data_IF_134615060356
#
_entry.id   IF_134615060356
#
_cell.length_a   1.000
_cell.length_b   1.000
_cell.length_c   1.000
_cell.angle_alpha   90.00
_cell.angle_beta   90.00
_cell.angle_gamma   90.00
#
_symmetry.space_group_name_H-M   'P 1'
#
loop_
_entity.id
_entity.type
_entity.pdbx_description
1 polymer ?
#
# COMPACT_ATOMS: atom_id res chain seq x y z
N UNK A 1 -1.38 0.57 -15.11
CA UNK A 1 0.33 1.24 -14.47
C UNK A 1 1.15 0.22 -14.70
N UNK A 2 1.71 -0.68 -14.25
CA UNK A 2 2.37 -1.74 -15.06
C UNK A 2 2.36 -1.78 -16.67
N UNK A 3 1.59 -1.74 -17.77
CA UNK A 3 1.27 -2.07 -19.11
C UNK A 3 2.78 -0.70 -19.55
N UNK A 4 3.22 0.44 -18.89
CA UNK A 4 3.45 1.21 -19.62
C UNK A 4 5.02 1.48 -19.29
N UNK A 5 5.34 0.74 -18.13
CA UNK A 5 6.45 0.31 -18.08
C UNK A 5 6.92 -0.81 -18.88
N UNK A 6 6.52 -1.95 -18.69
CA UNK A 6 6.50 -2.68 -19.82
C UNK A 6 6.80 -2.50 -20.88
N UNK A 7 6.11 -1.48 -21.68
CA UNK A 7 6.53 -1.04 -22.98
C UNK A 7 7.31 0.02 -23.43
N UNK A 8 8.31 0.50 -22.04
CA UNK A 8 9.25 1.02 -22.25
C UNK A 8 10.61 0.82 -21.95
N UNK A 9 10.52 -0.75 -21.40
CA UNK A 9 11.57 -1.47 -21.25
C UNK A 9 11.92 -2.22 -22.21
N UNK A 10 10.75 -3.17 -23.09
CA UNK A 10 10.96 -3.70 -24.12
C UNK A 10 11.20 -3.00 -25.35
N UNK A 11 10.99 -1.75 -25.20
CA UNK A 11 11.90 -0.64 -26.58
C UNK A 11 13.08 -0.19 -26.21
N UNK A 12 13.77 -0.30 -24.93
CA UNK A 12 14.79 -0.48 -24.55
C UNK A 12 15.47 -1.56 -25.33
N UNK A 13 16.45 -1.53 -26.51
CA UNK A 13 17.41 -2.47 -26.80
C UNK A 13 18.23 -2.99 -26.12
N UNK A 14 18.31 -4.61 -26.02
CA UNK A 14 19.28 -5.10 -25.17
C UNK A 14 20.77 -4.52 -24.83
N UNK A 15 21.18 -4.40 -26.56
CA UNK A 15 22.41 -3.70 -25.81
C UNK A 15 22.69 -2.73 -27.11
N UNK A 16 22.02 -1.31 -26.43
CA UNK A 16 21.86 -0.10 -26.90
C UNK A 16 22.86 0.73 -26.11
N UNK A 17 22.62 0.29 -24.79
CA UNK A 17 23.65 0.79 -23.60
C UNK A 17 22.84 1.16 -22.80
N UNK A 18 22.86 1.99 -21.70
CA UNK A 18 22.33 2.26 -20.01
C UNK A 18 21.23 3.07 -20.41
N UNK A 19 21.00 4.02 -21.44
CA UNK A 19 19.90 4.97 -21.66
C UNK A 19 18.75 4.28 -22.10
N UNK A 20 17.57 5.04 -22.20
CA UNK A 20 15.96 5.12 -23.18
C UNK A 20 16.76 4.80 -24.56
N UNK A 21 17.59 5.13 -25.28
CA UNK A 21 17.26 5.43 -26.27
C UNK A 21 18.71 5.04 -26.97
N UNK A 22 19.48 4.20 -26.02
CA UNK A 22 20.91 3.38 -26.12
C UNK A 22 22.19 4.23 -25.10
N UNK A 23 23.06 4.34 -25.73
CA UNK A 23 24.57 4.69 -25.13
C UNK A 23 24.85 5.91 -24.40
N UNK A 24 23.89 7.30 -25.15
CA UNK A 24 23.96 8.65 -24.50
C UNK A 24 22.38 8.76 -24.05
N UNK A 25 22.76 9.97 -23.57
CA UNK A 25 21.45 10.51 -22.96
C UNK A 25 20.72 11.11 -24.16
N UNK A 26 19.42 10.16 -23.58
CA UNK A 26 18.53 11.66 -24.54
C UNK A 26 17.10 12.19 -23.88
N UNK A 27 16.68 12.83 -25.34
CA UNK A 27 15.09 13.75 -24.31
C UNK A 27 14.09 12.84 -23.64
N UNK A 28 14.17 11.48 -23.96
CA UNK A 28 13.44 10.38 -23.25
C UNK A 28 14.16 10.38 -21.53
N UNK A 29 15.19 9.92 -21.82
CA UNK A 29 15.81 10.10 -19.95
C UNK A 29 15.39 11.59 -19.32
N UNK A 30 15.52 12.62 -19.84
CA UNK A 30 15.29 13.53 -19.49
C UNK A 30 13.64 14.08 -19.05
N UNK A 31 13.36 13.57 -19.81
CA UNK A 31 11.32 13.60 -19.52
C UNK A 31 10.83 12.84 -18.80
N UNK A 32 11.59 11.40 -18.86
CA UNK A 32 10.80 10.14 -18.32
C UNK A 32 11.47 9.73 -16.52
N UNK A 33 12.52 10.59 -16.57
CA UNK A 33 13.49 10.28 -15.41
C UNK A 33 12.41 10.77 -14.05
N UNK A 34 12.27 12.42 -14.39
CA UNK A 34 11.59 12.98 -13.61
C UNK A 34 9.96 12.26 -12.83
N UNK A 35 9.55 11.93 -13.79
CA UNK A 35 7.96 11.36 -13.99
C UNK A 35 7.89 10.14 -13.20
N UNK A 36 9.51 9.60 -13.19
CA UNK A 36 9.51 7.72 -12.76
C UNK A 36 9.64 8.26 -11.55
N UNK A 37 10.67 9.19 -10.69
CA UNK A 37 11.01 9.38 -9.52
C UNK A 37 9.57 10.39 -8.60
N UNK A 38 8.57 10.90 -9.51
CA UNK A 38 7.53 11.22 -8.55
C UNK A 38 6.33 10.10 -8.60
N UNK A 39 6.48 8.87 -9.46
CA UNK A 39 5.55 8.03 -9.58
C UNK A 39 5.88 6.98 -8.65
N UNK A 40 7.02 6.74 -8.60
CA UNK A 40 7.86 5.65 -7.55
C UNK A 40 7.45 6.63 -6.21
N UNK A 41 7.64 7.29 -5.54
CA UNK A 41 7.31 8.03 -4.58
C UNK A 41 6.11 8.26 -4.02
N UNK A 42 4.95 8.22 -4.69
CA UNK A 42 3.72 8.86 -5.20
C UNK A 42 2.77 7.47 -4.47
N UNK A 43 2.79 6.51 -6.09
CA UNK A 43 2.44 5.12 -5.73
C UNK A 43 2.06 4.29 -4.72
N UNK A 44 3.08 4.33 -3.54
CA UNK A 44 2.60 3.55 -2.16
C UNK A 44 1.69 4.53 -1.63
N UNK A 45 1.45 5.90 -1.61
CA UNK A 45 0.45 6.79 -0.95
C UNK A 45 -1.11 5.85 -1.45
N UNK A 46 -1.30 5.35 -2.77
CA UNK A 46 -2.51 4.43 -3.25
C UNK A 46 -2.57 2.94 -2.95
N UNK A 47 -1.89 2.43 -2.04
CA UNK A 47 -1.57 1.13 -1.99
C UNK A 47 -1.21 0.50 -3.30
N UNK A 48 -0.48 1.09 -4.41
CA UNK A 48 -0.06 0.70 -5.18
C UNK A 48 1.58 0.50 -5.27
N UNK A 49 1.97 -0.87 -5.54
CA UNK A 49 3.15 -1.02 -5.55
C UNK A 49 3.87 -0.80 -6.89
N UNK A 50 5.15 0.42 -6.67
CA UNK A 50 5.85 0.50 -7.92
C UNK A 50 6.77 -0.62 -8.25
N UNK A 51 6.49 -1.66 -8.51
CA UNK A 51 7.25 -2.30 -9.11
C UNK A 51 8.18 -2.30 -11.01
N UNK A 52 9.31 -1.41 -10.63
CA UNK A 52 9.22 -0.96 -11.89
C UNK A 52 9.91 -2.41 -12.70
N UNK A 53 10.08 -2.75 -13.70
CA UNK A 53 10.35 -3.77 -14.20
C UNK A 53 12.08 -4.13 -14.37
N UNK A 54 12.88 -5.22 -14.39
CA UNK A 54 13.85 -5.23 -13.77
C UNK A 54 14.92 -4.32 -14.50
N UNK A 55 14.59 -4.05 -16.03
CA UNK A 55 15.21 -3.14 -17.36
C UNK A 55 15.31 -1.88 -16.51
N UNK A 56 13.99 -1.47 -16.63
CA UNK A 56 13.79 0.00 -15.77
C UNK A 56 14.15 0.24 -14.45
N UNK A 57 14.24 -0.88 -13.27
CA UNK A 57 15.19 -0.31 -11.76
C UNK A 57 16.33 -0.45 -12.12
N UNK A 58 17.10 -0.97 -13.28
CA UNK A 58 18.53 -0.57 -13.29
C UNK A 58 18.97 0.88 -14.17
N UNK A 59 17.91 1.06 -15.32
CA UNK A 59 17.82 2.27 -15.61
C UNK A 59 17.75 3.38 -14.89
N UNK A 60 16.76 3.58 -13.79
CA UNK A 60 16.66 4.39 -12.85
C UNK A 60 17.34 4.41 -12.25
N UNK A 61 18.01 3.59 -11.32
CA UNK A 61 19.00 3.70 -10.06
C UNK A 61 20.08 3.70 -10.61
N UNK A 62 20.80 3.77 -11.80
CA UNK A 62 21.39 4.12 -12.69
C UNK A 62 21.82 5.79 -12.55
N UNK A 63 20.23 6.61 -13.20
CA UNK A 63 20.41 7.87 -13.61
C UNK A 63 20.45 8.51 -12.14
N UNK A 64 19.55 7.71 -11.17
CA UNK A 64 19.91 8.46 -9.48
C UNK A 64 20.74 8.50 -8.93
N UNK A 65 22.11 7.43 -9.13
CA UNK A 65 23.15 7.21 -8.42
C UNK A 65 24.48 7.25 -9.35
N UNK A 66 24.60 7.38 -10.48
CA UNK A 66 25.76 6.86 -11.26
C UNK A 66 26.09 8.48 -12.38
N UNK A 67 24.76 9.39 -12.51
CA UNK A 67 25.10 10.05 -13.23
C UNK A 67 24.55 11.91 -12.35
N UNK A 68 25.82 12.34 -12.40
CA UNK A 68 25.64 13.60 -11.53
C UNK A 68 24.37 14.53 -11.92
N UNK A 69 24.02 14.70 -13.12
CA UNK A 69 23.15 15.99 -13.43
C UNK A 69 21.30 14.87 -12.54
N UNK A 70 21.65 13.68 -13.72
CA UNK A 70 20.04 13.24 -12.93
C UNK A 70 20.35 13.17 -11.78
N UNK A 71 21.16 12.63 -10.96
CA UNK A 71 21.35 12.83 -9.48
C UNK A 71 20.65 13.96 -8.54
N UNK A 72 21.65 15.17 -9.27
CA UNK A 72 21.15 16.54 -8.40
C UNK A 72 19.72 16.66 -8.77
N UNK A 73 18.95 16.64 -10.38
CA UNK A 73 17.49 16.33 -10.60
C UNK A 73 16.53 15.60 -9.91
N UNK A 74 17.28 14.11 -9.33
CA UNK A 74 16.53 13.49 -8.11
C UNK A 74 16.47 13.77 -6.77
N UNK A 75 17.63 14.77 -5.88
CA UNK A 75 17.76 15.30 -4.97
C UNK A 75 16.67 16.33 -4.74
N UNK A 76 16.89 17.54 -5.92
CA UNK A 76 15.78 18.61 -5.85
C UNK A 76 14.55 17.86 -5.76
N UNK A 77 13.73 16.88 -6.36
CA UNK A 77 12.49 16.40 -6.73
C UNK A 77 12.01 15.43 -5.47
N UNK A 78 13.23 14.90 -5.38
CA UNK A 78 12.85 14.34 -3.64
C UNK A 78 12.70 15.26 -2.63
N UNK A 79 13.38 16.72 -2.31
CA UNK A 79 13.19 17.55 -1.22
C UNK A 79 11.88 17.86 -1.37
N UNK A 80 11.57 18.48 -2.83
CA UNK A 80 10.03 18.58 -3.08
C UNK A 80 8.93 17.67 -2.60
N UNK A 81 9.11 16.48 -3.18
CA UNK A 81 8.20 15.52 -2.28
C UNK A 81 8.18 15.17 -0.95
N UNK A 82 8.99 15.25 -0.32
CA UNK A 82 9.26 15.66 0.93
C UNK A 82 8.83 16.87 1.21
N UNK A 83 8.97 17.48 1.40
CA UNK A 83 7.92 19.15 1.69
C UNK A 83 6.37 18.80 1.25
N UNK A 84 5.83 18.33 0.23
CA UNK A 84 5.21 17.73 -0.02
C UNK A 84 3.97 16.65 0.97
N UNK A 85 4.76 15.76 1.51
CA UNK A 85 4.73 14.85 2.27
C UNK A 85 4.44 15.39 3.61
N UNK A 86 5.31 16.17 4.24
CA UNK A 86 5.13 17.07 5.24
C UNK A 86 4.31 18.10 5.39
N UNK A 87 3.80 18.50 4.65
CA UNK A 87 2.79 19.42 4.36
C UNK A 87 1.22 18.54 4.21
N UNK A 88 1.19 17.04 4.09
CA UNK A 88 -0.01 16.56 4.36
C UNK A 88 -1.07 16.82 2.96
N UNK A 89 -0.12 16.90 1.86
CA UNK A 89 -0.83 17.20 0.60
C UNK A 89 -1.49 15.84 0.14
N UNK A 90 -0.90 14.92 0.01
CA UNK A 90 -1.95 13.59 -0.39
C UNK A 90 -3.10 13.29 -0.01
N UNK A 91 -3.31 14.16 1.46
CA UNK A 91 -4.55 14.13 2.48
C UNK A 91 -5.94 14.46 1.37
N UNK A 92 -5.45 15.57 0.91
CA UNK A 92 -6.00 15.83 -0.26
C UNK A 92 -6.75 15.57 -1.69
N UNK A 93 -6.03 14.55 -1.73
CA UNK A 93 -5.78 13.70 -3.32
C UNK A 93 -7.03 12.53 -2.97
N UNK A 94 -8.09 12.44 -3.50
CA UNK A 94 -8.75 11.01 -3.59
C UNK A 94 -7.91 9.69 -3.54
N UNK A 95 -7.76 8.77 -3.00
CA UNK A 95 -7.81 7.36 -2.68
C UNK A 95 -6.12 7.43 -2.23
N UNK A 96 -5.38 8.32 -2.03
CA UNK A 96 -3.98 9.06 -1.44
C UNK A 96 -4.09 9.03 0.13
N UNK A 97 -3.05 7.84 0.52
CA UNK A 97 -3.08 8.08 1.94
C UNK A 97 -2.81 6.47 2.56
N UNK A 98 -1.70 6.39 2.75
CA UNK A 98 -1.13 6.01 4.65
C UNK A 98 -1.68 7.04 4.80
N UNK A 99 -2.70 6.51 5.38
CA UNK A 99 -3.72 7.29 6.39
C UNK A 99 -3.81 7.35 8.10
N UNK A 100 -2.60 6.88 8.33
CA UNK A 100 -2.21 5.74 9.73
C UNK A 100 -0.90 6.21 10.14
N UNK A 101 -0.93 7.66 10.54
CA UNK A 101 0.44 8.46 11.34
C UNK A 101 0.41 8.20 12.99
N UNK A 102 -0.68 7.12 13.25
CA UNK A 102 -0.85 6.76 14.72
C UNK A 102 -0.10 5.47 14.98
N UNK A 103 1.00 5.11 16.00
CA UNK A 103 1.50 4.30 16.40
C UNK A 103 0.64 2.81 16.35
N UNK A 104 2.07 2.14 16.03
CA UNK A 104 1.21 0.65 15.49
C UNK A 104 0.61 -0.04 17.21
N UNK A 105 -0.68 -0.08 17.12
CA UNK A 105 -1.28 -0.97 18.05
C UNK A 105 -0.84 -2.56 17.97
N UNK A 106 -1.78 -2.83 19.15
CA UNK A 106 -1.25 -4.46 19.37
C UNK A 106 -2.24 -5.05 18.24
N UNK A 107 -3.48 -4.74 17.46
CA UNK A 107 -3.50 -5.28 16.00
C UNK A 107 -2.93 -5.31 15.07
N UNK A 108 -1.95 -4.21 15.07
CA UNK A 108 -1.36 -4.38 13.68
C UNK A 108 0.04 -5.17 13.65
N UNK A 109 0.29 -5.37 15.37
CA UNK A 109 0.75 -6.58 15.34
C UNK A 109 0.48 -7.75 15.15
N UNK A 110 -0.67 -8.05 15.01
CA UNK A 110 -1.28 -9.30 14.77
C UNK A 110 -1.94 -9.74 13.53
N UNK A 111 -1.93 -8.47 12.86
CA UNK A 111 -2.13 -8.77 11.30
C UNK A 111 -0.69 -8.63 10.67
N UNK A 112 0.77 -7.96 10.95
CA UNK A 112 1.89 -8.95 11.03
C UNK A 112 2.53 -9.49 11.48
N UNK A 113 2.06 -10.79 12.16
CA UNK A 113 2.26 -11.99 12.22
C UNK A 113 3.62 -11.99 13.26
N UNK A 114 3.59 -10.91 14.17
CA UNK A 114 4.52 -10.59 15.50
C UNK A 114 4.13 -10.90 16.36
N UNK A 115 2.58 -11.19 16.73
CA UNK A 115 2.05 -11.90 17.68
C UNK A 115 0.99 -12.64 17.69
N UNK A 116 1.44 -14.12 17.95
CA UNK A 116 0.36 -14.92 17.65
C UNK A 116 -1.60 -15.07 18.31
N UNK A 117 -1.83 -15.10 17.16
CA UNK A 117 -3.69 -14.96 16.94
C UNK A 117 -4.36 -16.20 16.35
N UNK A 118 -5.30 -16.59 17.52
CA UNK A 118 -6.07 -17.87 16.87
C UNK A 118 -6.84 -17.55 15.77
N UNK A 119 -6.35 -17.28 14.55
CA UNK A 119 -7.11 -16.91 13.22
C UNK A 119 -8.19 -17.72 13.32
N UNK A 120 -9.55 -17.09 12.70
CA UNK A 120 -10.97 -18.07 12.63
C UNK A 120 -10.90 -17.44 11.20
N UNK A 121 -10.82 -16.74 9.97
CA UNK A 121 -11.45 -16.06 9.08
C UNK A 121 -9.77 -15.03 8.76
N UNK A 122 -8.96 -15.08 7.44
CA UNK A 122 -8.53 -14.15 7.12
C UNK A 122 -8.75 -13.99 5.17
N UNK A 123 -8.80 -12.96 4.83
CA UNK A 123 -8.99 -12.36 3.32
C UNK A 123 -7.72 -11.41 2.86
N UNK A 124 -7.87 -10.84 1.73
CA UNK A 124 -7.18 -9.86 1.43
C UNK A 124 -6.99 -8.72 2.22
N UNK A 125 -8.53 -8.39 2.96
CA UNK A 125 -8.81 -7.05 3.25
C UNK A 125 -9.12 -7.62 4.92
N UNK A 126 -9.36 -8.58 5.46
CA UNK A 126 -10.08 -8.33 6.40
C UNK A 126 -9.24 -10.04 7.17
N UNK A 127 -9.14 -9.31 9.08
CA UNK A 127 -8.54 -10.45 9.55
C UNK A 127 -9.64 -11.07 10.65
N UNK A 128 -10.26 -12.13 10.94
CA UNK A 128 -11.09 -12.54 12.20
C UNK A 128 -10.01 -13.25 12.98
N UNK A 129 -10.25 -13.49 14.47
CA UNK A 129 -9.16 -14.06 15.65
C UNK A 129 -10.00 -13.86 17.04
N UNK A 130 -9.81 -15.31 17.59
CA UNK A 130 -10.20 -15.22 18.90
C UNK A 130 -9.61 -13.98 19.79
N UNK A 131 -10.55 -13.72 20.20
CA UNK A 131 -9.87 -12.80 21.79
C UNK A 131 -9.66 -13.74 22.87
N UNK A 132 -8.07 -13.38 23.40
CA UNK A 132 -7.71 -13.40 24.51
C UNK A 132 -8.52 -13.60 25.73
N UNK A 133 -9.57 -12.75 25.89
CA UNK A 133 -10.04 -12.51 27.23
C UNK A 133 -11.82 -13.01 26.70
N UNK A 134 -12.11 -13.24 26.43
CA UNK A 134 -13.47 -13.32 25.78
C UNK A 134 -14.63 -13.46 26.70
N UNK A 135 -15.29 -12.62 26.27
CA UNK A 135 -16.66 -12.07 27.25
C UNK A 135 -17.92 -13.02 27.25
N UNK A 136 -17.83 -14.21 26.10
CA UNK A 136 -18.41 -15.29 25.42
C UNK A 136 -18.27 -16.51 25.72
N UNK A 137 -18.53 -17.72 26.08
CA UNK A 137 -18.16 -18.86 24.89
C UNK A 137 -17.42 -18.96 23.84
N UNK A 138 -18.31 -17.96 22.90
CA UNK A 138 -17.67 -17.47 21.49
C UNK A 138 -17.42 -16.02 21.37
N UNK A 139 -16.35 -15.72 20.94
CA UNK A 139 -16.36 -14.41 20.99
C UNK A 139 -15.05 -14.13 19.98
N UNK A 140 -15.17 -13.21 18.79
CA UNK A 140 -14.31 -13.26 17.67
C UNK A 140 -14.25 -11.56 17.32
N UNK A 141 -13.15 -10.91 16.97
CA UNK A 141 -13.16 -9.55 16.70
C UNK A 141 -12.25 -9.76 15.66
N UNK A 142 -13.33 -8.95 14.41
CA UNK A 142 -13.18 -9.07 13.15
C UNK A 142 -12.74 -7.06 12.70
N UNK A 143 -11.13 -7.63 12.26
CA UNK A 143 -10.56 -6.46 12.03
C UNK A 143 -10.19 -5.99 10.40
N UNK A 144 -10.05 -4.88 10.24
CA UNK A 144 -9.74 -4.49 8.61
C UNK A 144 -8.53 -4.76 8.74
N UNK A 145 -7.04 -5.13 7.85
CA UNK A 145 -6.24 -5.31 7.97
C UNK A 145 -4.93 -4.15 7.39
N UNK A 146 -5.88 -3.43 6.94
CA UNK A 146 -5.62 -1.25 6.84
C UNK A 146 -6.48 -1.13 7.72
N UNK A 147 -6.24 -0.35 9.02
CA UNK A 147 -7.43 0.23 9.16
C UNK A 147 -7.49 1.94 8.51
N UNK A 148 -6.02 2.70 7.54
CA UNK A 148 -6.30 3.63 7.36
C UNK A 148 -6.74 5.06 8.18
N UNK A 149 -6.65 4.72 8.87
CA UNK A 149 -7.04 5.88 9.92
C UNK A 149 -8.31 6.10 10.97
N UNK A 150 -8.63 4.86 10.39
CA UNK A 150 -10.62 3.97 11.15
C UNK A 150 -10.48 3.79 12.52
N UNK A 151 -9.33 4.40 13.15
CA UNK A 151 -8.91 4.20 14.63
C UNK A 151 -10.12 4.35 15.50
N UNK A 152 -11.26 4.52 15.52
CA UNK A 152 -12.79 4.73 16.28
C UNK A 152 -13.55 4.88 15.29
N UNK A 153 -14.78 4.32 15.18
CA UNK A 153 -16.20 4.56 14.26
C UNK A 153 -16.18 6.30 13.95
N UNK A 154 -16.01 7.41 15.00
CA UNK A 154 -16.43 8.49 14.81
C UNK A 154 -15.29 8.93 13.73
N UNK A 155 -14.59 8.76 13.28
CA UNK A 155 -13.75 8.67 12.44
C UNK A 155 -13.76 7.91 10.88
N UNK A 156 -15.13 6.97 10.98
CA UNK A 156 -15.32 6.92 9.34
C UNK A 156 -15.90 8.51 8.42
N UNK A 157 -15.58 7.83 7.42
CA UNK A 157 -16.01 8.51 6.36
C UNK A 157 -16.36 7.62 5.12
N UNK A 158 -16.99 8.62 4.10
CA UNK A 158 -17.12 7.69 2.97
C UNK A 158 -16.17 6.31 2.03
N UNK A 159 -14.96 7.23 2.06
CA UNK A 159 -13.67 5.64 1.78
C UNK A 159 -14.04 4.56 2.75
N UNK A 160 -14.42 4.67 3.63
CA UNK A 160 -14.55 3.25 4.66
C UNK A 160 -15.81 2.56 4.50
N UNK A 161 -16.58 2.98 3.49
CA UNK A 161 -17.54 2.09 3.11
C UNK A 161 -17.80 1.02 2.68
N UNK A 162 -16.64 0.43 1.82
CA UNK A 162 -16.22 -1.09 1.40
C UNK A 162 -15.66 -1.97 2.07
N UNK A 163 -14.58 -1.02 3.18
CA UNK A 163 -13.86 -2.25 4.40
C UNK A 163 -15.29 -2.13 5.61
N UNK A 164 -15.88 -1.53 5.52
CA UNK A 164 -17.13 -1.46 7.14
C UNK A 164 -17.91 -2.53 7.02
N UNK A 165 -18.33 -2.26 5.18
CA UNK A 165 -19.47 -3.24 4.73
C UNK A 165 -18.95 -4.77 4.97
N UNK A 166 -17.31 -4.87 4.47
CA UNK A 166 -16.93 -6.50 4.22
C UNK A 166 -16.83 -6.53 5.84
N UNK A 167 -16.55 -6.03 6.90
CA UNK A 167 -16.39 -6.66 8.26
C UNK A 167 -17.60 -6.83 8.55
N UNK A 168 -18.88 -6.70 8.17
CA UNK A 168 -20.05 -6.53 8.71
C UNK A 168 -20.48 -8.09 7.78
N UNK A 169 -20.06 -8.33 6.43
CA UNK A 169 -20.44 -9.35 5.98
C UNK A 169 -19.47 -10.55 6.34
N UNK A 170 -18.65 -10.35 6.75
CA UNK A 170 -17.29 -11.13 7.49
C UNK A 170 -17.59 -11.67 8.85
N UNK A 171 -18.16 -11.10 9.71
CA UNK A 171 -19.26 -10.78 11.15
C UNK A 171 -20.09 -11.97 10.51
N UNK A 172 -21.28 -11.82 9.74
CA UNK A 172 -22.45 -12.42 9.08
C UNK A 172 -22.08 -13.87 8.77
N UNK A 173 -20.96 -14.12 8.00
CA UNK A 173 -20.46 -15.35 7.79
C UNK A 173 -19.86 -16.64 8.91
N UNK A 174 -18.96 -15.36 9.71
CA UNK A 174 -18.30 -16.45 10.90
C UNK A 174 -19.27 -16.84 12.05
N UNK A 175 -20.45 -15.87 12.06
CA UNK A 175 -21.70 -15.87 12.80
C UNK A 175 -22.48 -17.43 12.52
N UNK A 176 -22.65 -17.54 10.90
CA UNK A 176 -23.14 -18.65 10.37
C UNK A 176 -22.76 -20.06 10.50
N UNK A 177 -20.91 -20.25 10.73
CA UNK A 177 -20.22 -20.76 11.01
C UNK A 177 -20.42 -21.72 12.29
N UNK A 178 -21.32 -22.70 12.40
CA UNK A 178 -22.03 -23.96 13.55
C UNK A 178 -20.27 -24.10 14.63
N UNK A 179 -19.77 -24.58 13.50
CA UNK A 179 -17.99 -25.22 13.94
C UNK A 179 -17.61 -24.38 15.07
N UNK A 180 -18.21 -23.09 14.86
CA UNK A 180 -17.55 -22.25 15.84
C UNK A 180 -18.01 -21.96 16.70
N UNK A 181 -19.15 -22.39 17.17
CA UNK A 181 -19.99 -22.36 18.01
C UNK A 181 -21.46 -21.16 18.50
N UNK A 182 -21.29 -21.00 17.25
CA UNK A 182 -22.27 -19.18 16.95
C UNK A 182 -23.97 -20.07 16.70
N UNK A 183 -24.14 -21.08 16.02
CA UNK A 183 -25.66 -20.78 15.34
C UNK A 183 -26.18 -19.57 15.05
N UNK A 184 -27.25 -19.63 15.08
CA UNK A 184 -27.94 -18.48 14.51
C UNK A 184 -28.27 -17.30 15.64
N UNK A 185 -27.16 -17.50 16.98
CA UNK A 185 -27.65 -17.09 17.89
C UNK A 185 -26.77 -15.73 18.38
N UNK A 186 -25.53 -14.96 17.14
CA UNK A 186 -25.13 -14.33 16.78
C UNK A 186 -25.30 -12.47 17.79
N UNK A 187 -24.26 -11.81 18.19
CA UNK A 187 -24.52 -10.38 18.03
C UNK A 187 -23.40 -9.83 17.80
N UNK A 188 -23.64 -8.89 16.94
CA UNK A 188 -22.54 -8.10 16.38
C UNK A 188 -22.36 -6.70 17.22
#
# INVERSE_FOLDING_TARGET
YMRQWNILADSMGDDEGPYLCGSEVSLADATIFPSAVFAVHMLPKFDLTPALPPKMQAWFDRLKTQDTAFAQVYNEIQGALEKWDANGRWDTILGAGLRDTADPTLFDKIVAGSIPATIVKEDDKVLAFRDINPAAPVHVLVIPKDRNGLTRLTKSSPEHVDILGRLLVAAGEIARDESLGFGDGARI
#
